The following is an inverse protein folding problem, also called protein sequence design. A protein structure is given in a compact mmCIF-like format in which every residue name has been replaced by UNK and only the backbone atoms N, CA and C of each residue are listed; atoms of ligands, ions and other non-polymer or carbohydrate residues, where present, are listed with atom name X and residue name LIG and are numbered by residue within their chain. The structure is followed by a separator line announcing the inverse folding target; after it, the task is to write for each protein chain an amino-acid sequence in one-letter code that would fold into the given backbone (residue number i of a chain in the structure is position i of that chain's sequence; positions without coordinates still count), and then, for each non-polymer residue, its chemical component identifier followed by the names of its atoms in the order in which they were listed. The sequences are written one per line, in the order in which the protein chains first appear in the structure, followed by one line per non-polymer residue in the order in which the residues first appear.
data_IF_131609995866
#
_entry.id   IF_131609995866
#
_cell.length_a   1.000
_cell.length_b   1.000
_cell.length_c   1.000
_cell.angle_alpha   90.00
_cell.angle_beta   90.00
_cell.angle_gamma   90.00
#
_symmetry.space_group_name_H-M   'P 1'
#
loop_
_entity.id
_entity.type
_entity.pdbx_description
1 polymer ?
#
# COMPACT_ATOMS: atom_id res chain seq x y z
N UNK A 1 -15.95 1.22 3.74
CA UNK A 1 -14.74 1.92 3.48
C UNK A 1 -13.83 1.04 2.57
N UNK A 2 -13.37 1.16 1.99
CA UNK A 2 -12.00 0.67 0.98
C UNK A 2 -10.59 1.36 0.98
N UNK A 3 -9.76 0.85 0.63
CA UNK A 3 -8.38 1.43 0.66
C UNK A 3 -8.02 0.28 -0.32
N UNK A 4 -7.97 0.77 -1.48
CA UNK A 4 -7.31 0.11 -2.89
C UNK A 4 -5.56 0.56 -2.88
N UNK A 5 -4.78 -0.38 -3.17
CA UNK A 5 -3.25 0.76 -3.35
C UNK A 5 -2.59 -0.36 -4.08
N UNK A 6 -1.84 0.43 -5.13
CA UNK A 6 -0.72 -0.63 -5.87
C UNK A 6 0.42 0.67 -5.68
N UNK A 7 1.54 -0.21 -6.42
CA UNK A 7 3.20 -0.15 -6.57
C UNK A 7 3.41 -0.48 -7.78
N UNK A 8 3.99 -0.15 -8.45
CA UNK A 8 4.41 0.08 -9.62
C UNK A 8 5.90 -0.25 -9.67
N UNK A 9 6.62 -0.87 -10.69
CA UNK A 9 8.02 -0.88 -10.48
C UNK A 9 8.47 -0.98 -11.75
N UNK A 10 9.18 -0.26 -12.27
CA UNK A 10 9.56 -0.24 -13.74
C UNK A 10 10.78 0.27 -14.02
N UNK A 11 11.36 1.26 -12.79
CA UNK A 11 12.62 1.39 -13.26
C UNK A 11 12.81 2.92 -12.63
N UNK A 12 13.62 2.94 -11.23
CA UNK A 12 13.76 4.23 -10.44
C UNK A 12 13.47 5.57 -11.08
N UNK A 13 12.69 6.51 -10.78
CA UNK A 13 12.26 6.36 -9.63
C UNK A 13 10.77 5.90 -10.07
N UNK A 14 10.02 4.77 -8.79
CA UNK A 14 9.23 4.01 -8.76
C UNK A 14 7.49 4.66 -8.31
N UNK A 15 6.52 4.44 -8.78
CA UNK A 15 5.11 5.17 -8.97
C UNK A 15 4.40 3.89 -8.02
N UNK A 16 3.68 4.80 -7.20
CA UNK A 16 2.91 4.14 -6.14
C UNK A 16 1.40 5.05 -6.15
N UNK A 17 0.51 4.62 -4.94
CA UNK A 17 -1.17 4.90 -5.53
C UNK A 17 -1.67 4.29 -4.56
N UNK A 18 -3.09 5.06 -4.34
CA UNK A 18 -4.27 4.30 -4.14
C UNK A 18 -5.53 5.36 -3.95
N UNK A 19 -6.58 4.49 -4.38
CA UNK A 19 -7.78 5.30 -3.75
C UNK A 19 -8.49 4.55 -2.47
N UNK A 20 -9.22 5.86 -1.95
CA UNK A 20 -10.46 5.30 -0.72
C UNK A 20 -11.43 5.46 -1.43
N UNK A 21 -12.84 4.16 -1.50
CA UNK A 21 -14.12 4.36 -1.66
C UNK A 21 -14.91 4.45 -0.80
N UNK A 22 -16.18 4.77 -0.56
CA UNK A 22 -17.15 4.13 0.05
C UNK A 22 -17.87 2.97 -0.20
N UNK A 23 -18.74 2.57 0.43
CA UNK A 23 -19.57 0.89 0.13
C UNK A 23 -20.42 1.08 -1.20
N UNK A 24 -20.41 2.53 -1.70
CA UNK A 24 -20.91 2.94 -2.59
C UNK A 24 -20.91 2.67 -3.81
N UNK A 25 -19.59 2.56 -3.31
CA UNK A 25 -18.30 2.54 -4.90
C UNK A 25 -17.82 4.39 -5.09
N UNK A 26 -18.28 4.97 -4.29
CA UNK A 26 -17.82 6.55 -4.39
C UNK A 26 -16.76 6.66 -4.03
N UNK A 27 -15.71 7.43 -4.82
CA UNK A 27 -14.36 7.31 -4.72
C UNK A 27 -14.79 8.85 -3.62
N UNK A 28 -13.90 8.94 -2.42
CA UNK A 28 -13.75 9.68 -1.33
C UNK A 28 -12.44 10.51 -1.99
N UNK A 29 -10.97 9.89 -1.74
CA UNK A 29 -9.95 10.53 -1.99
C UNK A 29 -9.04 9.39 -3.11
N UNK A 30 -8.26 9.93 -3.58
CA UNK A 30 -6.70 9.43 -4.34
C UNK A 30 -5.76 10.12 -3.74
N UNK A 31 -4.47 9.15 -4.02
CA UNK A 31 -3.33 9.96 -3.81
C UNK A 31 -2.09 8.88 -4.97
N UNK A 32 -1.23 9.28 -5.39
CA UNK A 32 0.44 9.16 -5.97
C UNK A 32 1.17 9.57 -5.58
N UNK A 33 2.24 9.04 -5.66
CA UNK A 33 3.70 9.56 -5.16
C UNK A 33 4.40 8.67 -6.01
N UNK A 34 5.85 9.54 -6.43
CA UNK A 34 7.23 8.97 -6.72
C UNK A 34 8.15 8.69 -5.60
N UNK A 35 8.34 7.53 -5.76
CA UNK A 35 9.37 7.34 -5.11
C UNK A 35 10.84 6.18 -5.42
N UNK A 36 11.89 6.76 -4.76
CA UNK A 36 13.40 6.08 -5.04
C UNK A 36 13.58 4.49 -4.62
N UNK A 37 12.29 4.25 -4.88
CA UNK A 37 12.32 2.21 -3.79
C UNK A 37 12.67 1.58 -5.06
N UNK A 38 13.38 0.90 -4.59
CA UNK A 38 13.92 -0.18 -5.72
C UNK A 38 13.60 -1.40 -5.97
N UNK A 39 12.36 -1.76 -4.71
CA UNK A 39 11.67 -2.99 -4.86
C UNK A 39 10.06 -2.39 -4.90
N UNK A 40 9.43 -3.43 -6.23
CA UNK A 40 8.53 -3.58 -6.01
C UNK A 40 6.97 -3.81 -4.86
N UNK A 41 7.75 -4.37 -3.59
CA UNK A 41 7.17 -4.72 -2.77
C UNK A 41 7.38 -3.40 -1.47
N UNK A 42 8.59 -2.63 -1.77
CA UNK A 42 8.81 -1.52 -0.70
C UNK A 42 8.12 -0.97 -1.27
N UNK A 43 7.73 -0.03 -2.42
CA UNK A 43 6.79 0.63 -3.21
C UNK A 43 5.24 0.54 -2.90
N UNK A 44 4.84 -0.82 -2.91
CA UNK A 44 3.21 -1.26 -2.07
C UNK A 44 3.24 -1.37 -0.10
N UNK A 45 4.56 -1.41 -0.17
CA UNK A 45 3.61 -1.50 1.40
C UNK A 45 3.87 0.84 1.95
N UNK A 46 4.82 1.03 0.99
CA UNK A 46 4.77 2.59 0.97
C UNK A 46 3.36 3.13 0.88
N UNK A 47 2.82 2.97 -0.68
CA UNK A 47 1.69 3.04 -1.04
C UNK A 47 0.35 2.73 0.50
N UNK A 48 0.48 1.57 1.22
CA UNK A 48 0.17 1.29 2.32
C UNK A 48 -0.06 2.30 3.24
N UNK A 49 1.18 2.29 3.71
CA UNK A 49 1.73 4.22 4.53
C UNK A 49 1.24 4.96 3.92
N UNK A 50 0.90 5.57 3.26
CA UNK A 50 0.53 6.89 2.60
C UNK A 50 -0.88 7.06 2.24
N UNK A 51 -1.91 5.47 1.92
CA UNK A 51 -3.54 5.32 1.87
C UNK A 51 -3.63 5.37 3.50
N UNK A 52 -2.82 4.47 4.76
CA UNK A 52 -3.16 4.89 5.64
C UNK A 52 -3.20 6.10 6.47
N UNK A 53 -2.39 6.66 6.26
CA UNK A 53 -1.89 8.42 6.84
C UNK A 53 -3.26 9.33 6.29
N UNK A 54 -3.03 9.30 5.24
CA UNK A 54 -4.75 9.58 4.37
C UNK A 54 -5.75 9.02 5.27
N UNK A 55 -5.79 7.95 5.27
CA UNK A 55 -7.33 7.47 6.01
C UNK A 55 -7.36 8.07 7.73
N UNK A 56 -6.09 8.50 8.23
CA UNK A 56 -6.24 9.17 9.53
C UNK A 56 -6.56 10.64 9.52
N UNK A 57 -5.75 11.42 8.69
CA UNK A 57 -6.17 12.89 8.65
C UNK A 57 -8.10 12.83 7.91
N UNK A 58 -8.31 11.64 7.31
CA UNK A 58 -9.72 11.26 7.01
C UNK A 58 -10.72 11.24 8.01
N UNK A 59 -9.97 11.36 9.00
CA UNK A 59 -11.19 10.46 10.22
C UNK A 59 -11.52 9.09 9.57
N UNK A 60 -10.90 8.59 8.94
CA UNK A 60 -11.42 6.81 8.76
C UNK A 60 -10.87 6.05 9.19
N UNK A 61 -11.56 5.32 10.73
CA UNK A 61 -10.50 4.23 11.33
C UNK A 61 -10.95 2.50 10.91
N UNK A 62 -12.00 2.80 10.37
CA UNK A 62 -12.93 1.16 10.20
C UNK A 62 -12.66 1.04 8.52
N UNK A 63 -11.26 0.94 8.21
CA UNK A 63 -11.31 0.41 6.44
C UNK A 63 -10.82 -1.38 6.05
N UNK A 64 -11.72 -1.75 4.99
CA UNK A 64 -11.00 -2.60 4.68
C UNK A 64 -10.02 -1.87 3.45
N UNK A 65 -8.81 -2.95 3.70
CA UNK A 65 -7.18 -2.64 2.68
C UNK A 65 -7.38 -3.73 1.67
N UNK A 66 -7.56 -3.10 0.19
CA UNK A 66 -7.05 -4.34 -0.75
C UNK A 66 -5.90 -4.03 -2.17
N UNK A 67 -5.14 -5.05 -2.03
CA UNK A 67 -4.38 -5.15 -2.77
C UNK A 67 -3.93 -6.32 -3.88
N UNK A 68 -3.57 -6.23 -4.66
CA UNK A 68 -3.52 -7.38 -5.58
C UNK A 68 -2.11 -8.41 -5.42
N UNK A 69 -1.68 -8.15 -4.00
CA UNK A 69 0.03 -8.42 -3.45
C UNK A 69 -0.46 -9.60 -2.47
N UNK A 70 -0.64 -11.03 -3.06
CA UNK A 70 -0.45 -11.85 -2.07
C UNK A 70 0.27 -12.10 -1.07
N UNK A 71 1.64 -11.81 -0.74
CA UNK A 71 2.89 -11.44 -0.57
C UNK A 71 2.30 -10.49 0.66
N UNK A 72 2.09 -9.08 0.41
CA UNK A 72 1.54 -8.26 1.39
C UNK A 72 0.33 -8.89 2.88
N UNK A 73 -0.85 -9.09 1.64
CA UNK A 73 -1.50 -9.78 2.85
C UNK A 73 -1.29 -10.70 3.35
N UNK A 74 -0.54 -11.52 2.91
CA UNK A 74 0.36 -12.61 3.99
C UNK A 74 0.92 -12.25 5.00
N UNK A 75 1.85 -11.05 4.56
CA UNK A 75 2.57 -10.71 5.80
C UNK A 75 1.43 -9.85 6.84
N UNK A 76 0.60 -9.47 6.68
CA UNK A 76 -0.52 -8.64 7.63
C UNK A 76 -1.34 -9.96 8.61
N UNK A 77 -1.63 -10.79 7.45
CA UNK A 77 -2.55 -12.19 7.73
C UNK A 77 -1.54 -13.16 9.10
N UNK A 78 -0.25 -13.52 8.55
CA UNK A 78 0.30 -15.02 9.42
C UNK A 78 1.14 -13.66 10.57
N UNK A 79 1.38 -13.05 10.80
CA UNK A 79 2.60 -12.43 11.47
C UNK A 79 3.75 -12.88 11.47
N UNK A 80 4.02 -13.42 10.07
CA UNK A 80 5.07 -14.13 9.00
C UNK A 80 5.63 -13.27 8.36
N UNK A 81 6.67 -12.71 8.72
CA UNK A 81 7.45 -11.84 7.24
C UNK A 81 8.58 -12.80 6.71
N UNK A 82 7.99 -13.98 6.11
CA UNK A 82 8.89 -15.55 5.60
C UNK A 82 9.76 -14.86 4.37
N UNK A 83 10.35 -13.87 4.16
CA UNK A 83 10.97 -13.72 3.06
C UNK A 83 12.27 -12.64 3.56
N UNK A 84 12.62 -12.03 4.65
CA UNK A 84 14.20 -11.16 5.01
C UNK A 84 15.02 -12.02 5.92
N UNK A 85 15.71 -12.93 4.81
CA UNK A 85 17.29 -12.54 5.37
C UNK A 85 17.81 -11.50 5.20
N UNK A 86 18.05 -10.51 6.58
CA UNK A 86 19.04 -9.05 6.19
C UNK A 86 20.51 -9.68 5.70
N UNK A 87 20.58 -9.83 4.82
CA UNK A 87 22.24 -9.97 4.67
C UNK A 87 22.84 -8.27 4.79
N UNK A 88 23.65 -7.67 5.42
CA UNK A 88 24.62 -6.81 5.70
C UNK A 88 25.79 -7.37 4.93
N UNK A 89 26.13 -6.46 3.68
CA UNK A 89 27.00 -6.19 2.87
C UNK A 89 28.02 -5.42 3.69
#
# INVERSE_FOLDING_TARGET
MKLNIDGASKGNPETLGGIIRDNSIKLIEAFSAQSEILTNMEAKCKALDDGLRLCEKLNIYNIAIETDSMTLTNMFRKNKCNQWKLQRT
#
